data_IF_798138482983
#
_entry.id   IF_798138482983
#
_cell.length_a   1.000
_cell.length_b   1.000
_cell.length_c   1.000
_cell.angle_alpha   90.00
_cell.angle_beta   90.00
_cell.angle_gamma   90.00
#
_symmetry.space_group_name_H-M   'P 1'
#
loop_
_entity.id
_entity.type
_entity.pdbx_description
1 polymer ?
#
# COMPACT_ATOMS: atom_id res chain seq x y z
N UNK A 1 2.93 24.39 8.47
CA UNK A 1 3.40 24.48 7.05
C UNK A 1 2.56 23.16 6.60
N UNK A 2 1.24 23.20 5.91
CA UNK A 2 0.99 22.01 5.32
C UNK A 2 1.43 21.06 4.55
N UNK A 3 2.20 21.75 3.81
CA UNK A 3 3.05 20.99 2.84
C UNK A 3 3.86 19.72 3.60
N UNK A 4 4.72 20.64 4.77
CA UNK A 4 5.86 19.44 5.11
C UNK A 4 5.30 18.50 5.47
N UNK A 5 3.72 18.53 6.59
CA UNK A 5 2.70 17.52 6.68
C UNK A 5 2.44 16.20 5.41
N UNK A 6 2.35 16.51 4.38
CA UNK A 6 2.53 16.25 3.27
C UNK A 6 3.29 15.37 3.08
N UNK A 7 4.38 15.69 2.78
CA UNK A 7 5.74 15.06 2.34
C UNK A 7 6.20 14.07 3.85
N UNK A 8 6.00 14.76 4.70
CA UNK A 8 6.16 13.60 5.70
C UNK A 8 5.34 11.87 5.68
N UNK A 9 3.95 12.70 5.30
CA UNK A 9 3.42 11.43 5.55
C UNK A 9 3.51 10.49 4.01
N UNK A 10 3.82 10.92 3.21
CA UNK A 10 4.68 10.32 1.80
C UNK A 10 5.59 9.71 2.23
N UNK A 11 6.70 10.41 3.03
CA UNK A 11 8.23 9.53 2.95
C UNK A 11 7.85 7.87 3.81
N UNK A 12 6.88 7.96 4.43
CA UNK A 12 6.29 6.71 5.80
C UNK A 12 5.60 5.74 4.69
N UNK A 13 6.61 4.90 4.29
CA UNK A 13 6.47 3.81 3.40
C UNK A 13 6.54 2.79 3.76
N UNK A 14 5.95 1.75 4.06
CA UNK A 14 6.03 -0.19 4.15
C UNK A 14 6.36 -0.79 3.53
N UNK A 15 7.30 -1.84 4.01
CA UNK A 15 7.49 -2.98 2.43
C UNK A 15 6.29 -3.85 2.37
N UNK A 16 6.26 -4.86 1.90
CA UNK A 16 4.64 -5.60 1.45
C UNK A 16 4.18 -6.67 2.96
N UNK A 17 5.79 -7.49 3.05
CA UNK A 17 5.43 -7.51 4.41
C UNK A 17 4.31 -7.28 5.47
N UNK A 18 5.10 -5.51 6.20
CA UNK A 18 4.44 -5.18 6.70
C UNK A 18 3.15 -4.73 6.57
N UNK A 19 2.94 -4.45 4.83
CA UNK A 19 1.32 -3.66 4.67
C UNK A 19 0.56 -5.42 4.58
N UNK A 20 0.61 -6.04 4.40
CA UNK A 20 0.00 -6.89 4.14
C UNK A 20 -0.46 -7.46 5.79
N UNK A 21 0.61 -7.40 6.24
CA UNK A 21 -0.17 -6.90 7.72
C UNK A 21 -1.02 -6.25 8.30
N UNK A 22 -0.83 -4.87 7.74
CA UNK A 22 -1.54 -4.05 8.42
C UNK A 22 -2.74 -3.59 8.02
N UNK A 23 -2.70 -4.47 6.70
CA UNK A 23 -4.58 -4.09 6.06
C UNK A 23 -4.99 -5.57 5.97
N UNK A 24 -4.80 -6.74 7.07
CA UNK A 24 -4.95 -7.85 7.18
C UNK A 24 -5.08 -9.10 5.42
N UNK A 25 -4.29 -8.57 4.83
CA UNK A 25 -4.09 -9.66 4.18
C UNK A 25 -2.90 -10.15 3.70
N UNK A 26 -2.95 -11.20 2.96
CA UNK A 26 -1.51 -11.84 2.76
C UNK A 26 -0.72 -11.17 1.81
N UNK A 27 0.38 -11.09 1.41
CA UNK A 27 1.61 -10.17 0.34
C UNK A 27 0.75 -10.85 -1.02
N UNK A 28 0.74 -12.14 -1.23
CA UNK A 28 0.16 -12.41 -2.58
C UNK A 28 -0.64 -11.48 -2.79
N UNK A 29 -1.43 -11.16 -2.30
CA UNK A 29 -3.17 -10.54 -2.08
C UNK A 29 -2.28 -8.92 -3.06
N UNK A 30 -1.70 -8.48 -2.24
CA UNK A 30 -0.99 -7.37 -2.60
C UNK A 30 -0.16 -7.20 -4.05
N UNK A 31 0.38 -8.81 -4.54
CA UNK A 31 1.00 -8.73 -5.46
C UNK A 31 0.26 -8.41 -6.97
N UNK A 32 -0.97 -9.43 -6.38
CA UNK A 32 -2.20 -9.33 -7.23
C UNK A 32 -2.77 -8.13 -7.55
N UNK A 33 -3.11 -7.58 -6.60
CA UNK A 33 -3.85 -6.39 -6.81
C UNK A 33 -2.94 -4.69 -7.49
N UNK A 34 -1.41 -5.31 -7.21
CA UNK A 34 -0.54 -4.59 -8.07
C UNK A 34 -0.64 -4.80 -9.64
N UNK A 35 -0.57 -5.86 -10.19
CA UNK A 35 -0.64 -6.39 -10.83
C UNK A 35 -1.92 -6.31 -11.77
N UNK A 36 -3.06 -5.85 -11.78
CA UNK A 36 -4.47 -5.84 -11.54
C UNK A 36 -4.77 -4.09 -11.84
N UNK A 37 -3.58 -3.97 -11.32
CA UNK A 37 -3.58 -2.02 -11.15
C UNK A 37 -4.36 -1.60 -10.25
N UNK A 38 -5.25 -2.16 -9.32
CA UNK A 38 -5.92 -1.91 -8.53
C UNK A 38 -5.60 -1.15 -7.39
N UNK A 39 -4.26 -1.19 -6.20
CA UNK A 39 -3.48 -0.99 -6.04
C UNK A 39 -1.93 -0.80 -6.09
N UNK A 40 -1.43 0.53 -6.70
CA UNK A 40 -0.20 0.22 -7.13
C UNK A 40 0.69 0.93 -6.48
N UNK A 41 1.86 0.08 -5.70
CA UNK A 41 2.62 1.02 -4.55
C UNK A 41 3.37 1.30 -5.70
N UNK A 42 4.30 2.35 -4.67
CA UNK A 42 5.72 3.11 -5.47
C UNK A 42 6.94 1.54 -5.33
N UNK A 43 7.57 2.17 -6.16
CA UNK A 43 8.86 1.32 -6.08
C UNK A 43 10.10 2.23 -5.63
N UNK A 44 10.85 2.00 -4.47
CA UNK A 44 12.19 2.78 -4.35
C UNK A 44 13.15 2.11 -4.88
N UNK A 45 14.28 2.90 -5.64
CA UNK A 45 15.29 1.80 -6.35
C UNK A 45 15.82 1.04 -5.72
N UNK A 46 15.64 -0.03 -6.48
CA UNK A 46 16.10 -1.49 -6.05
C UNK A 46 15.13 -2.18 -4.49
N UNK A 47 14.82 -1.81 -4.06
CA UNK A 47 14.21 -2.11 -3.04
C UNK A 47 12.50 -2.92 -2.90
N UNK A 48 11.86 -2.84 -4.42
CA UNK A 48 10.40 -3.14 -4.47
C UNK A 48 9.71 -2.57 -4.09
N UNK A 49 8.30 -3.17 -3.97
CA UNK A 49 7.32 -2.46 -3.23
C UNK A 49 7.33 -1.51 -2.10
N UNK A 50 6.69 -0.67 -2.43
CA UNK A 50 6.20 0.67 -1.27
C UNK A 50 5.21 1.14 -0.95
N UNK A 51 4.25 0.97 0.24
CA UNK A 51 3.03 1.14 0.29
C UNK A 51 3.05 2.26 1.53
N UNK A 52 2.61 3.35 1.00
CA UNK A 52 1.78 4.38 2.00
C UNK A 52 0.75 4.20 3.00
N UNK A 53 0.30 4.77 3.39
CA UNK A 53 -0.51 4.59 4.74
C UNK A 53 -1.91 4.83 3.75
N UNK A 54 -2.32 5.67 2.99
CA UNK A 54 -3.17 5.60 1.77
C UNK A 54 -3.34 4.63 1.30
N UNK A 55 -1.91 3.72 0.50
CA UNK A 55 -2.30 2.60 -0.30
C UNK A 55 -2.60 1.26 0.46
N UNK A 56 -2.33 1.36 2.05
CA UNK A 56 -2.72 0.64 2.95
C UNK A 56 -4.64 0.76 3.37
N UNK A 57 -4.47 1.85 3.16
CA UNK A 57 -6.19 2.07 3.64
C UNK A 57 -7.31 1.93 2.22
N UNK A 58 -6.20 1.85 0.78
CA UNK A 58 -7.03 1.40 -0.64
C UNK A 58 -7.52 0.08 -0.23
N UNK A 59 -6.31 -0.74 0.05
CA UNK A 59 -5.81 -2.05 0.32
C UNK A 59 -7.37 -2.71 1.48
N UNK A 60 -7.76 -1.99 2.11
CA UNK A 60 -8.78 -2.58 2.69
C UNK A 60 -9.87 -2.35 2.66
N UNK A 61 -10.22 -1.09 1.70
CA UNK A 61 -11.14 -0.66 0.85
C UNK A 61 -11.41 -1.65 -0.31
N UNK A 62 -10.77 -2.27 -0.96
CA UNK A 62 -11.05 -3.20 -1.73
C UNK A 62 -11.00 -4.40 -1.79
N UNK A 63 -10.83 -5.06 -0.28
CA UNK A 63 -10.57 -5.93 0.27
C UNK A 63 -12.55 -6.00 0.71
N UNK A 64 -12.49 -5.20 1.52
CA UNK A 64 -14.16 -4.93 1.85
C UNK A 64 -15.03 -4.85 0.55
N UNK A 65 -15.16 -4.36 -0.40
CA UNK A 65 -15.86 -4.54 -1.72
C UNK A 65 -15.91 -6.10 -2.00
N UNK A 66 -14.67 -6.55 -2.21
CA UNK A 66 -15.07 -7.86 -2.96
C UNK A 66 -15.27 -9.04 -2.40
N UNK A 67 -15.58 -8.67 -0.47
CA UNK A 67 -16.10 -9.35 0.30
C UNK A 67 -17.47 -9.18 0.12
N UNK A 68 -18.34 -8.20 -0.54
CA UNK A 68 -19.65 -8.23 -0.72
C UNK A 68 -20.33 -8.76 -1.80
#
# INVERSE_FOLDING_TARGET
MAAQGNGAEEALTFVISVAAELAGMHPQTLRQYDRLGLVIPARAKGRGRRYSKRDIQRLRDVQRMSQE
#
